data_IF_682566424813
#
_entry.id   IF_682566424813
#
_cell.length_a   1.000
_cell.length_b   1.000
_cell.length_c   1.000
_cell.angle_alpha   90.00
_cell.angle_beta   90.00
_cell.angle_gamma   90.00
#
_symmetry.space_group_name_H-M   'P 1'
#
loop_
_entity.id
_entity.type
_entity.pdbx_description
1 polymer ?
#
# COMPACT_ATOMS: atom_id res chain seq x y z
N UNK A 1 -0.64 -17.91 -0.48
CA UNK A 1 -1.44 -16.54 -0.29
C UNK A 1 -1.41 -15.58 1.45
N UNK A 2 -0.46 -15.15 1.41
CA UNK A 2 -0.42 -14.21 2.50
C UNK A 2 -1.87 -12.72 2.32
N UNK A 3 -3.21 -13.67 3.00
CA UNK A 3 -4.28 -12.26 3.64
C UNK A 3 -3.38 -11.40 4.29
N UNK A 4 -3.21 -10.61 3.60
CA UNK A 4 -2.51 -9.56 4.87
C UNK A 4 -4.06 -9.03 5.72
N UNK A 5 -3.12 -9.16 7.34
CA UNK A 5 -4.73 -9.34 8.15
C UNK A 5 -4.67 -7.53 8.83
N UNK A 6 -5.94 -6.74 8.94
CA UNK A 6 -6.02 -5.51 8.97
C UNK A 6 -5.52 -5.21 10.42
N UNK A 7 -4.69 -4.89 11.14
CA UNK A 7 -4.51 -4.37 12.66
C UNK A 7 -4.26 -2.91 12.49
N UNK A 8 -4.80 -2.96 13.89
CA UNK A 8 -4.11 -1.58 14.22
C UNK A 8 -2.82 -0.59 13.74
N UNK A 9 -2.88 0.38 12.76
CA UNK A 9 -1.71 0.87 13.01
C UNK A 9 -1.64 1.23 11.04
N UNK A 10 -2.45 0.12 10.48
CA UNK A 10 -2.87 -0.62 8.93
C UNK A 10 -3.29 0.96 8.16
N UNK A 11 -3.00 1.31 7.15
CA UNK A 11 -3.84 2.47 6.38
C UNK A 11 -4.34 1.47 5.38
N UNK A 12 -5.72 2.54 5.15
CA UNK A 12 -7.01 1.85 4.76
C UNK A 12 -6.76 2.70 3.46
N UNK A 13 -7.70 2.40 2.11
CA UNK A 13 -8.65 3.55 1.56
C UNK A 13 -10.04 2.59 1.39
N UNK A 14 -10.91 4.04 1.40
CA UNK A 14 -12.13 3.60 1.34
C UNK A 14 -13.16 4.21 0.48
N UNK A 15 -13.47 4.52 -0.50
CA UNK A 15 -13.66 5.27 -1.85
C UNK A 15 -12.78 6.46 -2.01
N UNK A 16 -11.66 6.02 -1.43
CA UNK A 16 -10.87 7.44 -2.18
C UNK A 16 -10.87 8.37 -0.74
N UNK A 17 -11.15 8.02 0.02
CA UNK A 17 -10.92 8.44 1.62
C UNK A 17 -9.72 7.34 2.96
N UNK A 18 -8.41 8.02 2.38
CA UNK A 18 -7.57 7.55 4.09
C UNK A 18 -7.82 7.75 5.23
N UNK A 19 -7.27 7.02 5.79
CA UNK A 19 -7.22 6.68 7.32
C UNK A 19 -6.27 5.57 7.74
N UNK A 20 -6.31 5.70 8.98
CA UNK A 20 -5.53 4.46 9.96
C UNK A 20 -6.31 3.95 10.80
N UNK A 21 -6.38 2.93 10.79
CA UNK A 21 -7.08 1.72 12.17
C UNK A 21 -6.34 2.06 13.03
N UNK A 22 -7.38 2.70 13.72
CA UNK A 22 -6.98 3.05 15.55
C UNK A 22 -7.76 1.72 16.33
N UNK A 23 -8.72 0.79 16.11
CA UNK A 23 -9.27 -0.21 16.79
C UNK A 23 -9.64 -1.65 15.95
N UNK A 24 -9.70 -2.61 16.01
CA UNK A 24 -9.67 -3.76 15.56
C UNK A 24 -10.62 -4.56 16.58
N UNK A 25 -12.06 -4.78 16.67
CA UNK A 25 -13.12 -5.51 17.32
C UNK A 25 -14.67 -5.12 17.51
N UNK A 26 -15.29 -6.04 18.48
CA UNK A 26 -16.64 -5.54 18.36
C UNK A 26 -17.20 -4.19 19.04
N UNK A 27 -17.97 -4.11 18.57
CA UNK A 27 -18.53 -2.83 19.30
C UNK A 27 -19.87 -2.85 19.79
N UNK A 28 -19.89 -2.77 21.33
CA UNK A 28 -20.73 -3.28 22.15
C UNK A 28 -22.75 -2.70 21.39
N UNK A 29 -23.20 -3.34 21.39
CA UNK A 29 -24.75 -3.65 20.77
C UNK A 29 -24.75 -3.91 19.58
N UNK A 30 -23.54 -4.16 19.04
CA UNK A 30 -23.74 -4.17 17.08
C UNK A 30 -22.72 -6.00 16.83
N UNK A 31 -23.45 -6.38 15.73
CA UNK A 31 -22.58 -7.46 15.73
C UNK A 31 -21.51 -7.57 14.82
N UNK A 32 -20.26 -8.28 15.48
CA UNK A 32 -19.40 -8.70 14.44
C UNK A 32 -17.94 -7.44 14.83
N UNK A 33 -16.62 -7.72 13.64
CA UNK A 33 -15.62 -7.01 14.10
C UNK A 33 -15.94 -5.80 13.22
N UNK A 34 -15.33 -4.63 13.79
CA UNK A 34 -15.70 -3.00 13.45
C UNK A 34 -14.34 -2.70 13.47
N UNK A 35 -14.01 -1.83 12.27
CA UNK A 35 -12.44 -1.20 12.59
C UNK A 35 -12.85 0.11 12.77
N UNK A 36 -12.15 1.15 14.18
CA UNK A 36 -12.23 2.27 14.28
C UNK A 36 -11.53 2.90 13.31
N UNK A 37 -11.57 3.98 12.91
CA UNK A 37 -10.39 4.84 11.50
C UNK A 37 -10.52 6.03 11.94
N UNK A 38 -9.25 6.29 12.13
CA UNK A 38 -9.03 7.77 12.38
C UNK A 38 -8.69 8.24 10.99
N UNK A 39 -9.78 9.47 10.59
CA UNK A 39 -9.43 9.87 8.69
C UNK A 39 -8.87 11.06 8.87
N UNK A 40 -7.74 10.78 7.59
CA UNK A 40 -6.96 11.95 7.34
C UNK A 40 -7.47 13.47 7.24
N UNK A 41 -8.82 13.37 6.80
CA UNK A 41 -9.86 14.45 6.44
C UNK A 41 -10.22 14.36 7.82
N UNK A 42 -10.31 15.79 8.70
CA UNK A 42 -10.89 15.71 10.00
C UNK A 42 -12.39 15.61 9.80
N UNK A 43 -13.11 16.15 8.89
CA UNK A 43 -14.80 16.32 8.35
C UNK A 43 -14.97 14.91 8.05
N UNK A 44 -14.78 14.36 7.50
CA UNK A 44 -14.85 12.82 7.06
C UNK A 44 -15.52 11.94 7.80
N UNK A 45 -15.06 12.13 8.83
CA UNK A 45 -15.58 10.94 10.39
C UNK A 45 -16.91 11.66 10.41
N UNK A 46 -17.29 11.12 12.28
CA UNK A 46 -18.48 10.97 12.81
C UNK A 46 -17.82 11.77 14.28
N UNK A 47 -16.45 11.14 14.85
CA UNK A 47 -16.85 11.04 16.21
C UNK A 47 -15.01 11.00 16.67
N UNK A 48 -14.95 11.06 17.63
CA UNK A 48 -13.95 11.40 18.34
C UNK A 48 -13.54 9.35 19.25
N UNK A 49 -13.83 8.82 18.47
CA UNK A 49 -13.61 7.19 18.76
C UNK A 49 -14.19 6.42 20.02
N UNK A 50 -15.73 7.13 20.30
CA UNK A 50 -16.61 7.24 21.32
C UNK A 50 -17.97 6.05 20.59
N UNK A 51 -18.50 5.21 20.73
CA UNK A 51 -19.59 4.85 21.03
C UNK A 51 -20.68 4.84 22.54
N UNK A 52 -21.66 5.13 21.86
CA UNK A 52 -22.75 4.96 23.55
C UNK A 52 -22.03 5.41 24.21
N UNK A 53 -21.09 6.35 24.61
CA UNK A 53 -20.77 6.70 26.05
C UNK A 53 -19.44 6.07 26.09
N UNK A 54 -18.76 4.66 25.73
CA UNK A 54 -17.56 3.75 25.77
C UNK A 54 -16.55 4.64 25.01
N UNK A 55 -15.07 4.94 25.45
CA UNK A 55 -13.88 4.99 24.48
C UNK A 55 -13.51 3.93 24.02
N UNK A 56 -13.43 3.11 22.31
CA UNK A 56 -12.48 2.28 21.85
C UNK A 56 -11.33 2.98 21.11
N UNK A 57 -11.05 4.16 20.95
CA UNK A 57 -9.98 4.16 20.53
C UNK A 57 -10.02 6.37 20.65
N UNK A 58 -8.97 6.88 20.49
CA UNK A 58 -8.92 8.16 20.25
C UNK A 58 -8.17 8.66 18.89
N UNK A 59 -9.57 9.65 18.20
CA UNK A 59 -9.37 10.30 16.94
C UNK A 59 -8.20 11.26 16.92
N UNK A 60 -7.58 11.81 16.04
CA UNK A 60 -6.76 12.86 15.47
C UNK A 60 -7.51 14.13 15.95
N UNK A 61 -8.89 14.18 15.67
CA UNK A 61 -9.57 15.20 15.81
C UNK A 61 -11.04 15.12 15.97
N UNK A 62 -12.37 15.61 16.62
CA UNK A 62 -13.26 15.50 17.45
C UNK A 62 -14.21 14.61 16.23
N UNK A 63 -13.93 14.58 15.00
CA UNK A 63 -15.11 14.36 14.04
C UNK A 63 -14.34 13.17 12.71
N UNK A 64 -13.08 13.18 13.26
CA UNK A 64 -12.11 12.37 12.34
C UNK A 64 -12.15 10.93 12.54
N UNK A 65 -13.02 10.27 13.70
CA UNK A 65 -13.38 8.51 13.90
C UNK A 65 -14.56 8.29 13.20
N UNK A 66 -14.74 6.92 12.43
CA UNK A 66 -15.16 6.26 12.22
C UNK A 66 -15.34 4.75 12.28
N UNK A 67 -16.63 4.10 12.49
CA UNK A 67 -16.60 2.94 12.64
C UNK A 67 -17.10 2.33 11.52
N UNK A 68 -16.21 1.54 10.86
CA UNK A 68 -16.21 0.73 9.44
C UNK A 68 -16.20 -0.63 8.94
N UNK A 69 -16.78 -1.15 8.62
CA UNK A 69 -16.95 -2.77 8.18
C UNK A 69 -15.43 -3.51 7.25
N UNK A 70 -15.01 -4.27 7.73
CA UNK A 70 -13.53 -4.75 6.89
C UNK A 70 -13.44 -4.39 5.50
N UNK A 71 -15.18 -5.20 5.16
CA UNK A 71 -15.57 -5.36 3.91
C UNK A 71 -15.46 -4.33 3.28
N UNK A 72 -15.22 -2.52 3.52
CA UNK A 72 -15.52 -1.64 3.40
C UNK A 72 -14.12 -0.51 3.11
N UNK A 73 -12.76 -1.16 3.60
CA UNK A 73 -11.78 -1.15 3.27
C UNK A 73 -10.74 -1.79 2.39
N UNK A 74 -9.82 -0.53 1.83
CA UNK A 74 -8.86 -1.70 0.86
C UNK A 74 -7.87 -1.44 1.81
N UNK A 75 -6.77 -2.27 2.17
CA UNK A 75 -5.05 -2.01 2.34
C UNK A 75 -4.68 -1.43 2.12
N UNK A 76 -3.85 -0.36 2.41
CA UNK A 76 -2.48 -0.06 1.71
C UNK A 76 -1.74 -0.83 1.38
N UNK A 77 -1.25 -0.29 0.24
CA UNK A 77 0.00 -1.36 -0.29
C UNK A 77 1.29 -0.56 0.57
N UNK A 78 2.10 -1.86 0.70
CA UNK A 78 3.35 -1.35 1.19
C UNK A 78 4.08 -0.50 0.51
N UNK A 79 5.50 0.13 0.44
CA UNK A 79 5.80 0.80 -0.35
C UNK A 79 6.79 -0.04 -1.20
N UNK A 80 6.92 -1.23 -0.49
CA UNK A 80 8.02 -2.41 -1.73
C UNK A 80 7.12 -2.84 -2.56
N UNK A 81 5.79 -3.50 -1.93
CA UNK A 81 5.11 -3.74 -3.05
C UNK A 81 4.71 -2.73 -4.07
N UNK A 82 4.33 -0.73 -3.71
CA UNK A 82 4.04 -0.39 -4.93
C UNK A 82 5.30 0.06 -5.38
N UNK A 83 6.76 -0.32 -4.75
CA UNK A 83 7.22 0.11 -5.93
C UNK A 83 7.68 -1.03 -6.91
N UNK A 84 7.82 -2.45 -6.13
CA UNK A 84 7.78 -3.72 -6.89
C UNK A 84 6.42 -3.63 -8.06
N UNK A 85 5.48 -3.02 -8.09
CA UNK A 85 4.46 -3.01 -8.92
C UNK A 85 4.89 -2.01 -9.83
N UNK A 86 5.57 -0.80 -9.65
CA UNK A 86 5.60 0.07 -10.48
C UNK A 86 7.21 0.13 -11.42
N UNK A 87 8.03 -0.73 -10.54
CA UNK A 87 9.42 -0.94 -11.67
C UNK A 87 9.95 -1.96 -11.37
N UNK A 88 8.93 -3.00 -10.85
CA UNK A 88 9.32 -4.50 -11.15
C UNK A 88 10.16 -5.35 -9.87
N UNK A 89 9.98 -6.51 -9.65
CA UNK A 89 10.64 -7.06 -8.66
C UNK A 89 12.19 -7.10 -9.01
N UNK A 90 13.25 -6.50 -7.79
CA UNK A 90 14.50 -6.68 -8.35
C UNK A 90 15.30 -7.85 -8.33
N UNK A 91 14.91 -8.86 -8.31
CA UNK A 91 15.59 -10.37 -8.04
C UNK A 91 15.73 -10.56 -9.50
N UNK A 92 15.52 -10.15 -10.66
CA UNK A 92 15.41 -10.72 -11.92
C UNK A 92 17.03 -9.67 -12.52
N UNK A 93 17.86 -10.02 -12.81
CA UNK A 93 19.07 -9.64 -13.84
C UNK A 93 18.46 -8.45 -15.42
N UNK A 94 17.43 -8.91 -15.10
CA UNK A 94 16.74 -8.52 -16.85
C UNK A 94 15.47 -7.33 -16.54
N UNK A 95 14.96 -7.40 -15.42
CA UNK A 95 13.79 -6.23 -14.97
C UNK A 95 14.65 -4.99 -15.28
N UNK A 96 13.92 -4.27 -16.08
CA UNK A 96 14.08 -2.53 -16.56
C UNK A 96 14.33 -2.44 -18.12
N UNK A 97 14.83 -3.43 -18.81
CA UNK A 97 15.09 -2.72 -20.13
C UNK A 97 14.43 -4.47 -21.16
N UNK A 98 12.92 -4.05 -21.36
CA UNK A 98 12.79 -5.45 -22.64
C UNK A 98 13.28 -4.74 -23.74
N UNK A 99 13.54 -5.79 -24.76
CA UNK A 99 14.15 -5.08 -25.71
C UNK A 99 13.23 -4.66 -26.50
N UNK A 100 11.88 -4.38 -26.57
CA UNK A 100 11.20 -3.60 -27.65
C UNK A 100 11.87 -1.85 -27.25
N UNK A 101 11.61 -2.05 -25.75
CA UNK A 101 11.93 -0.61 -24.79
C UNK A 101 13.28 -0.28 -25.49
N UNK A 102 14.52 -1.08 -25.62
CA UNK A 102 15.50 -0.94 -25.86
C UNK A 102 15.39 -0.37 -27.44
N UNK A 103 14.92 -0.98 -28.11
CA UNK A 103 14.54 -0.48 -29.92
C UNK A 103 14.09 0.61 -29.88
N UNK A 104 13.04 1.17 -29.35
CA UNK A 104 12.17 2.62 -29.04
C UNK A 104 13.01 3.35 -28.58
N UNK A 105 14.04 3.50 -27.72
CA UNK A 105 14.93 3.98 -26.69
C UNK A 105 15.99 4.39 -27.85
N UNK A 106 16.40 3.67 -28.84
CA UNK A 106 17.66 3.66 -30.14
C UNK A 106 17.03 4.47 -30.87
N UNK A 107 15.64 4.25 -31.43
CA UNK A 107 15.43 4.97 -32.66
C UNK A 107 14.94 6.44 -32.47
N UNK A 108 14.52 6.68 -31.32
CA UNK A 108 14.10 8.31 -30.54
C UNK A 108 15.74 8.89 -30.47
N UNK A 109 16.42 8.37 -30.00
CA UNK A 109 17.84 8.88 -29.48
C UNK A 109 18.46 9.24 -30.86
N UNK A 110 18.77 8.64 -31.73
CA UNK A 110 19.36 8.58 -32.69
C UNK A 110 20.96 8.18 -32.97
N UNK A 111 20.81 6.99 -31.26
CA UNK A 111 22.48 6.77 -30.78
C UNK A 111 22.63 5.32 -31.68
N UNK A 112 23.72 5.57 -32.62
CA UNK A 112 24.30 4.12 -32.98
C UNK A 112 25.45 3.47 -31.77
N UNK A 113 24.27 2.37 -31.50
CA UNK A 113 24.65 0.85 -30.94
C UNK A 113 24.81 1.29 -29.37
N UNK A 114 24.33 1.15 -28.40
CA UNK A 114 24.82 0.79 -26.89
C UNK A 114 24.57 -1.13 -26.68
N UNK A 115 26.10 -1.49 -26.74
CA UNK A 115 26.24 -2.86 -26.26
C UNK A 115 26.32 -2.57 -24.35
N UNK A 116 25.29 -3.39 -24.39
CA UNK A 116 25.47 -3.42 -22.40
C UNK A 116 25.95 -4.68 -22.27
N UNK A 117 27.35 -4.13 -22.23
CA UNK A 117 28.96 -4.55 -21.93
C UNK A 117 28.60 -5.04 -20.50
N UNK A 118 28.19 -6.45 -19.70
CA UNK A 118 29.01 -7.04 -18.45
C UNK A 118 27.99 -6.79 -17.61
N UNK A 119 26.89 -8.11 -18.00
CA UNK A 119 26.25 -8.82 -17.03
C UNK A 119 26.45 -10.68 -17.26
N UNK A 120 27.49 -11.01 -17.86
CA UNK A 120 26.96 -12.34 -18.23
C UNK A 120 28.95 -12.55 -18.47
N UNK A 121 30.04 -12.07 -18.23
CA UNK A 121 31.29 -12.60 -18.03
C UNK A 121 32.05 -12.65 -16.49
N UNK A 122 31.29 -12.67 -15.39
CA UNK A 122 31.53 -12.96 -14.32
C UNK A 122 31.59 -14.45 -13.76
N UNK A 123 31.00 -14.88 -14.60
CA UNK A 123 30.80 -16.77 -14.40
C UNK A 123 31.74 -17.68 -14.29
N UNK A 124 33.34 -17.01 -14.87
CA UNK A 124 34.54 -18.18 -14.82
C UNK A 124 35.76 -17.63 -14.40
N UNK A 125 35.42 -17.00 -13.39
CA UNK A 125 36.98 -16.74 -12.69
C UNK A 125 37.09 -17.94 -11.50
N UNK A 126 36.57 -18.84 -11.14
CA UNK A 126 36.44 -19.78 -9.98
C UNK A 126 35.47 -20.99 -10.71
N UNK A 127 35.80 -21.69 -11.45
CA UNK A 127 36.51 -23.00 -11.64
C UNK A 127 35.99 -23.50 -12.75
#
# INVERSE_FOLDING_TARGET
MVVEQIIVGSRIDSFGWRGTVRYVGEVAGTDGIWLGIDWDEPERGKHNGTYNGSQYFQASYPTSGSFVRPSKVKIGKSVIEAIEERYGVMTDPNIGLDQETILQLQRNIKATFFEVVGVSKLNQIQR
#
